data_IF_114039421836
#
_entry.id   IF_114039421836
#
_cell.length_a   1.000
_cell.length_b   1.000
_cell.length_c   1.000
_cell.angle_alpha   90.00
_cell.angle_beta   90.00
_cell.angle_gamma   90.00
#
_symmetry.space_group_name_H-M   'P 1'
#
loop_
_entity.id
_entity.type
_entity.pdbx_description
1 polymer ?
#
# COMPACT_ATOMS: atom_id res chain seq x y z
N UNK A 1 -17.72 -13.43 -13.79
CA UNK A 1 -17.99 -11.39 -13.70
C UNK A 1 -16.69 -11.20 -12.86
N UNK A 2 -16.74 -11.94 -11.61
CA UNK A 2 -15.50 -11.58 -10.18
C UNK A 2 -13.89 -11.93 -11.21
N UNK A 3 -14.20 -13.13 -12.02
CA UNK A 3 -12.77 -13.00 -12.56
C UNK A 3 -12.41 -11.71 -13.56
N UNK A 4 -12.96 -11.83 -14.31
CA UNK A 4 -12.49 -10.81 -15.38
C UNK A 4 -12.62 -9.39 -14.48
N UNK A 5 -13.64 -9.13 -14.00
CA UNK A 5 -13.42 -7.97 -12.95
C UNK A 5 -11.32 -7.53 -12.11
N UNK A 6 -11.59 -8.93 -11.47
CA UNK A 6 -9.81 -9.14 -11.12
C UNK A 6 -8.96 -8.89 -12.17
N UNK A 7 -8.66 -9.76 -12.86
CA UNK A 7 -7.76 -9.34 -13.93
C UNK A 7 -7.99 -8.28 -14.62
N UNK A 8 -9.23 -7.88 -14.88
CA UNK A 8 -9.17 -6.36 -15.27
C UNK A 8 -8.71 -5.07 -14.41
N UNK A 9 -8.51 -5.03 -13.00
CA UNK A 9 -8.25 -4.67 -11.88
C UNK A 9 -6.59 -5.16 -12.36
N UNK A 10 -6.09 -5.46 -11.87
CA UNK A 10 -4.77 -6.14 -12.08
C UNK A 10 -4.15 -5.67 -13.04
N UNK A 11 -4.34 -5.77 -14.73
CA UNK A 11 -3.89 -4.90 -15.36
C UNK A 11 -3.87 -3.28 -15.48
N UNK A 12 -4.83 -2.90 -14.64
CA UNK A 12 -5.22 -1.42 -14.61
C UNK A 12 -3.84 -1.36 -13.59
N UNK A 13 -3.70 -1.81 -12.82
CA UNK A 13 -2.60 -1.96 -11.35
C UNK A 13 -1.43 -1.65 -12.20
N UNK A 14 -1.07 -2.21 -13.52
CA UNK A 14 0.32 -2.66 -14.57
C UNK A 14 0.25 -1.03 -14.79
N UNK A 15 -1.02 -0.53 -15.51
CA UNK A 15 -0.70 0.65 -16.20
C UNK A 15 -0.76 1.70 -15.23
N UNK A 16 -0.55 1.70 -13.84
CA UNK A 16 -0.88 2.59 -12.65
C UNK A 16 0.96 2.50 -11.86
N UNK A 17 2.01 1.19 -12.69
CA UNK A 17 3.23 1.77 -12.12
C UNK A 17 2.87 0.36 -10.82
N UNK A 18 2.08 -0.46 -10.93
CA UNK A 18 2.22 -1.65 -9.80
C UNK A 18 2.56 -2.82 -10.24
N UNK A 19 3.96 -2.98 -9.72
CA UNK A 19 4.66 -4.50 -10.10
C UNK A 19 3.43 -5.68 -9.26
N UNK A 20 4.05 -6.62 -9.81
CA UNK A 20 3.23 -8.22 -9.01
C UNK A 20 3.83 -8.01 -7.43
N UNK A 21 2.73 -7.96 -6.49
CA UNK A 21 2.86 -8.16 -4.87
C UNK A 21 3.63 -9.28 -4.41
N UNK A 22 4.12 -9.20 -3.30
CA UNK A 22 4.06 -10.47 -2.51
C UNK A 22 4.22 -10.47 -1.42
N UNK A 23 3.92 -9.01 -0.91
CA UNK A 23 3.88 -8.67 0.68
C UNK A 23 2.40 -9.24 1.48
N UNK A 24 1.33 -9.12 0.86
CA UNK A 24 0.01 -9.23 1.53
C UNK A 24 -0.84 -9.59 0.48
N UNK A 25 -2.02 -10.84 1.02
CA UNK A 25 -2.93 -10.80 -0.12
C UNK A 25 -3.56 -9.40 -0.98
N UNK A 26 -3.73 -9.43 -1.98
CA UNK A 26 -3.48 -8.28 -2.98
C UNK A 26 -4.18 -8.89 -4.35
N UNK A 27 -4.42 -8.20 -4.93
CA UNK A 27 -5.22 -7.98 -6.52
C UNK A 27 -3.87 -7.77 -7.04
N UNK A 28 -2.54 -7.56 -7.14
CA UNK A 28 -1.79 -7.29 -7.65
C UNK A 28 -0.88 -8.84 -7.35
N UNK A 29 -1.12 -9.46 -6.48
CA UNK A 29 -0.05 -10.53 -6.58
C UNK A 29 -0.17 -11.56 -8.12
N UNK A 30 1.29 -12.29 -8.29
CA UNK A 30 1.01 -12.92 -9.05
C UNK A 30 0.05 -14.34 -9.53
N UNK A 31 -0.09 -15.24 -10.45
CA UNK A 31 -0.64 -16.02 -10.80
C UNK A 31 0.36 -17.09 -11.65
N UNK A 32 0.32 -17.89 -11.16
CA UNK A 32 0.72 -19.15 -11.75
C UNK A 32 -0.43 -20.13 -12.94
N UNK A 33 -1.38 -20.34 -12.36
CA UNK A 33 -2.31 -20.79 -12.79
C UNK A 33 -4.01 -20.35 -12.33
N UNK A 34 -4.55 -20.76 -12.62
CA UNK A 34 -6.38 -20.78 -12.62
C UNK A 34 -6.64 -20.90 -11.03
N UNK A 35 -6.21 -21.74 -10.29
CA UNK A 35 -6.21 -22.18 -8.74
C UNK A 35 -5.98 -21.03 -7.86
N UNK A 36 -4.82 -20.70 -8.27
CA UNK A 36 -4.10 -19.24 -7.51
C UNK A 36 -4.72 -18.49 -7.26
N UNK A 37 -5.20 -17.42 -9.09
CA UNK A 37 -6.03 -16.58 -9.48
C UNK A 37 -7.75 -16.42 -8.22
N UNK A 38 -7.99 -17.63 -8.36
CA UNK A 38 -9.46 -17.48 -7.41
C UNK A 38 -8.88 -16.97 -6.18
N UNK A 39 -8.22 -17.82 -5.22
CA UNK A 39 -7.59 -17.15 -3.91
C UNK A 39 -7.19 -15.63 -3.77
N UNK A 40 -6.73 -15.37 -5.24
CA UNK A 40 -6.84 -13.47 -4.89
C UNK A 40 -7.67 -12.72 -4.68
N UNK A 41 -7.73 -11.72 -3.52
CA UNK A 41 -8.50 -10.80 -3.19
C UNK A 41 -8.71 -9.91 -4.15
N UNK A 42 -10.20 -9.41 -3.97
CA UNK A 42 -10.46 -8.31 -5.25
C UNK A 42 -10.12 -6.39 -4.40
N UNK A 43 -8.99 -6.99 -3.80
CA UNK A 43 -8.51 -5.60 -3.08
C UNK A 43 -7.19 -5.52 -3.39
N UNK A 44 -6.63 -3.75 -3.22
CA UNK A 44 -5.19 -3.44 -2.80
C UNK A 44 -4.93 -4.14 -1.81
N UNK A 45 -3.81 -4.18 -1.17
CA UNK A 45 -2.61 -4.58 0.02
C UNK A 45 -2.43 -2.99 0.26
N UNK A 46 -2.29 -2.60 2.04
CA UNK A 46 -1.54 -1.93 2.41
C UNK A 46 -0.75 -0.61 1.42
N UNK A 47 0.28 -1.57 0.95
CA UNK A 47 1.65 -1.43 0.67
C UNK A 47 1.01 -0.43 -1.02
N UNK A 48 0.49 -1.45 -1.55
CA UNK A 48 0.41 -1.00 -2.87
C UNK A 48 -0.88 -0.20 -3.72
N UNK A 49 -2.33 0.27 -1.88
CA UNK A 49 -2.71 0.99 -2.36
C UNK A 49 -2.33 2.52 -1.63
N UNK A 50 -1.35 2.68 -0.56
CA UNK A 50 -0.13 3.51 -0.35
C UNK A 50 0.94 4.07 -2.03
N UNK A 51 1.28 3.49 -2.14
CA UNK A 51 1.74 3.25 -3.76
C UNK A 51 1.05 3.94 -4.68
N UNK A 52 -0.66 3.53 -5.03
CA UNK A 52 -1.40 4.30 -5.67
C UNK A 52 -2.03 5.68 -5.27
N UNK A 53 -1.90 5.41 -3.95
CA UNK A 53 -2.17 6.69 -3.57
C UNK A 53 -1.35 7.97 -3.81
N UNK A 54 -0.14 7.46 -3.65
CA UNK A 54 1.06 8.52 -3.99
C UNK A 54 1.36 8.81 -5.40
N UNK A 55 0.66 7.95 -6.14
CA UNK A 55 0.95 8.31 -7.34
C UNK A 55 -0.54 9.14 -7.84
N UNK A 56 -1.47 9.15 -7.51
CA UNK A 56 -2.84 9.59 -8.22
C UNK A 56 -2.81 11.63 -7.03
N UNK A 57 -1.77 11.21 -5.69
CA UNK A 57 -1.75 12.89 -5.13
C UNK A 57 -1.44 14.16 -6.08
N UNK A 58 -1.29 14.03 -7.00
CA UNK A 58 -1.35 15.25 -8.30
C UNK A 58 -2.59 15.42 -8.65
N UNK A 59 -3.03 14.60 -8.83
CA UNK A 59 -4.28 14.54 -9.75
C UNK A 59 -5.74 15.19 -8.52
N UNK A 60 -5.39 15.14 -7.37
CA UNK A 60 -6.20 15.42 -5.98
C UNK A 60 -6.09 16.58 -5.95
N UNK A 61 -4.88 17.11 -6.19
CA UNK A 61 -5.22 19.13 -6.20
C UNK A 61 -4.25 19.24 -4.83
N UNK A 62 -3.25 18.36 -4.44
CA UNK A 62 -2.90 19.08 -3.24
C UNK A 62 -1.43 18.37 -2.67
N UNK A 63 -0.30 19.06 -2.54
CA UNK A 63 0.86 17.86 -1.79
C UNK A 63 0.22 17.38 -0.61
N UNK A 64 0.04 16.27 -1.39
CA UNK A 64 -0.18 14.95 -0.72
C UNK A 64 0.46 14.78 0.85
N UNK A 65 0.41 15.51 2.19
CA UNK A 65 0.35 15.31 3.57
C UNK A 65 0.14 13.89 3.61
N UNK A 66 0.49 13.28 4.79
CA UNK A 66 0.38 12.19 5.30
C UNK A 66 -1.46 12.01 5.87
N UNK A 67 -1.92 13.04 6.44
CA UNK A 67 -3.70 13.29 6.45
C UNK A 67 -3.95 12.80 5.19
N UNK A 68 -3.55 14.25 4.20
CA UNK A 68 -4.40 13.83 3.44
C UNK A 68 -4.58 12.55 2.38
N UNK A 69 -3.43 11.76 2.70
CA UNK A 69 -3.55 10.05 2.25
C UNK A 69 -4.50 9.21 2.67
N UNK A 70 -4.29 9.57 3.72
CA UNK A 70 -4.77 8.95 5.30
C UNK A 70 -6.46 8.73 4.72
N UNK A 71 -7.08 10.32 4.59
CA UNK A 71 -8.51 10.72 4.49
C UNK A 71 -8.88 10.05 3.10
N UNK A 72 -8.00 10.32 2.51
CA UNK A 72 -8.49 9.94 1.00
C UNK A 72 -8.50 7.68 1.09
N UNK A 73 -7.66 7.07 1.54
CA UNK A 73 -7.70 5.85 1.90
C UNK A 73 -8.72 5.23 2.38
N UNK A 74 -9.44 6.62 3.71
CA UNK A 74 -10.67 6.25 4.59
C UNK A 74 -11.68 6.12 3.83
N UNK A 75 -12.00 7.10 3.26
CA UNK A 75 -13.22 7.97 2.33
C UNK A 75 -13.69 6.57 0.62
N UNK A 76 -12.09 6.24 0.54
CA UNK A 76 -12.11 5.11 -0.71
C UNK A 76 -13.30 3.60 0.27
N UNK A 77 -11.86 3.31 1.49
CA UNK A 77 -12.85 2.15 2.32
C UNK A 77 -14.10 2.22 2.45
N UNK A 78 -14.37 3.63 3.32
CA UNK A 78 -15.60 3.55 3.36
C UNK A 78 -16.84 3.51 2.39
N UNK A 79 -16.56 4.00 1.12
CA UNK A 79 -17.57 3.87 0.26
C UNK A 79 -17.33 2.37 -0.40
N UNK A 80 -16.59 1.93 -0.66
CA UNK A 80 -16.32 0.81 -0.90
C UNK A 80 -17.18 -0.68 -0.09
N UNK A 81 -17.20 -0.30 1.52
CA UNK A 81 -17.33 -0.82 2.27
C UNK A 81 -18.94 -0.86 2.48
N UNK A 82 -19.38 0.10 2.16
CA UNK A 82 -21.12 0.60 1.69
C UNK A 82 -21.71 0.26 1.13
N UNK A 83 -21.18 -0.09 -0.14
CA UNK A 83 -21.21 -0.59 -1.65
C UNK A 83 -21.65 -2.22 -1.45
N UNK A 84 -20.02 -3.01 -0.48
CA UNK A 84 -20.61 -4.16 -0.30
C UNK A 84 -21.71 -4.69 1.05
N UNK A 85 -21.48 -3.96 1.33
CA UNK A 85 -22.69 -4.38 2.38
C UNK A 85 -24.32 -4.10 1.56
N UNK A 86 -24.20 -3.70 0.92
CA UNK A 86 -25.65 -3.78 0.14
C UNK A 86 -25.91 -5.33 -0.23
N UNK A 87 -24.76 -6.41 -0.69
CA UNK A 87 -24.88 -7.84 -1.07
C UNK A 87 -24.39 -8.56 -0.24
N UNK A 88 -25.00 -8.92 1.48
CA UNK A 88 -24.30 -10.25 2.20
C UNK A 88 -24.35 -11.42 1.92
N UNK A 89 -24.88 -11.32 0.86
CA UNK A 89 -25.33 -13.03 0.29
C UNK A 89 -24.05 -13.41 -0.67
N UNK A 90 -23.13 -12.04 -0.99
CA UNK A 90 -22.11 -12.45 -2.35
C UNK A 90 -20.96 -12.57 -1.35
N UNK A 91 -20.09 -13.87 -1.15
CA UNK A 91 -19.30 -14.26 -0.60
C UNK A 91 -18.44 -13.08 -0.54
N UNK A 92 -17.79 -12.81 -2.00
CA UNK A 92 -16.66 -11.75 -2.14
C UNK A 92 -17.06 -10.55 -1.49
N UNK A 93 -18.21 -9.96 -1.87
CA UNK A 93 -18.62 -8.77 -0.96
C UNK A 93 -18.65 -8.65 0.58
N UNK A 94 -18.74 -9.79 0.86
CA UNK A 94 -19.16 -9.74 2.43
C UNK A 94 -17.91 -9.82 3.26
N UNK A 95 -16.65 -10.50 2.39
CA UNK A 95 -15.02 -10.84 2.81
C UNK A 95 -14.57 -9.45 2.64
N UNK A 96 -14.80 -8.84 1.25
CA UNK A 96 -14.05 -7.29 1.36
C UNK A 96 -14.66 -6.44 2.03
N UNK A 97 -16.10 -6.22 2.52
CA UNK A 97 -16.33 -5.32 3.64
C UNK A 97 -16.22 -5.83 4.88
N UNK A 98 -16.06 -7.01 5.26
CA UNK A 98 -15.24 -7.23 6.56
C UNK A 98 -13.81 -6.68 6.50
N UNK A 99 -13.06 -7.39 5.41
CA UNK A 99 -11.96 -6.63 5.55
C UNK A 99 -11.66 -5.03 5.51
N UNK A 100 -12.44 -4.34 4.72
CA UNK A 100 -12.25 -2.82 5.10
C UNK A 100 -12.91 -2.11 6.32
N UNK A 101 -14.20 -2.64 6.76
CA UNK A 101 -14.27 -2.48 8.35
C UNK A 101 -12.96 -2.69 9.52
N UNK A 102 -12.27 -3.39 9.35
CA UNK A 102 -11.04 -3.91 10.19
C UNK A 102 -10.13 -2.98 10.29
N UNK A 103 -9.70 -2.35 8.49
CA UNK A 103 -8.93 -1.61 8.16
C UNK A 103 -9.47 -0.39 8.44
N UNK A 104 -10.61 -0.01 8.76
CA UNK A 104 -11.22 1.45 9.32
C UNK A 104 -10.92 1.51 10.95
N UNK A 105 -10.98 0.69 11.13
CA UNK A 105 -10.98 0.64 12.72
C UNK A 105 -9.43 0.65 13.19
N UNK A 106 -8.80 -0.46 12.23
CA UNK A 106 -7.02 0.17 12.72
C UNK A 106 -6.55 1.22 12.68
N UNK A 107 -6.81 2.12 11.03
CA UNK A 107 -7.06 3.00 11.23
C UNK A 107 -6.68 4.21 12.27
N UNK A 108 -8.46 4.13 12.63
CA UNK A 108 -8.71 5.06 13.88
C UNK A 108 -7.65 4.76 14.66
N UNK A 109 -7.40 3.51 15.14
CA UNK A 109 -6.81 3.44 16.43
C UNK A 109 -5.07 3.79 16.37
N UNK A 110 -4.84 4.01 15.25
CA UNK A 110 -3.75 4.59 14.73
C UNK A 110 -3.16 6.10 15.23
N UNK A 111 -4.29 7.15 14.73
CA UNK A 111 -4.82 7.98 14.59
C UNK A 111 -4.82 8.70 16.08
N UNK A 112 -5.72 7.97 17.12
CA UNK A 112 -6.08 8.18 18.33
C UNK A 112 -5.11 7.90 19.05
N UNK A 113 -3.93 7.31 18.41
CA UNK A 113 -2.49 6.90 19.89
C UNK A 113 -1.42 7.65 19.47
N UNK A 114 -1.48 8.75 18.32
CA UNK A 114 -0.46 9.69 17.78
C UNK A 114 -0.88 11.32 18.64
N UNK A 115 -2.35 11.28 18.51
CA UNK A 115 -2.56 12.63 19.40
C UNK A 115 -2.08 12.70 20.86
N UNK A 116 -2.31 11.27 21.38
CA UNK A 116 -1.72 11.18 23.02
C UNK A 116 -0.29 11.21 23.04
N UNK A 117 0.38 11.31 22.40
CA UNK A 117 2.06 11.87 22.30
C UNK A 117 2.43 12.62 22.04
N UNK A 118 1.83 13.63 21.59
CA UNK A 118 1.90 15.06 21.19
C UNK A 118 1.68 16.01 22.20
N UNK A 119 1.78 15.46 23.33
CA UNK A 119 1.13 16.12 24.56
C UNK A 119 2.25 16.26 26.01
N UNK A 120 3.44 16.35 25.09
CA UNK A 120 4.71 17.06 25.95
C UNK A 120 5.79 17.44 25.26
N UNK A 121 6.16 18.23 25.32
CA UNK A 121 7.73 18.75 24.53
C UNK A 121 8.60 19.39 26.01
N UNK A 122 9.45 18.70 26.79
CA UNK A 122 10.14 19.11 27.02
C UNK A 122 10.90 20.81 27.15
N UNK A 123 10.41 21.31 28.29
CA UNK A 123 10.85 22.93 27.97
C UNK A 123 12.23 23.04 27.85
N UNK A 124 13.01 24.07 27.01
CA UNK A 124 14.00 24.17 26.23
C UNK A 124 15.00 24.36 27.13
N UNK A 125 14.72 24.64 28.69
CA UNK A 125 15.65 24.49 29.88
C UNK A 125 16.42 23.48 30.58
N UNK A 126 15.58 22.15 30.06
CA UNK A 126 16.02 20.93 30.70
C UNK A 126 17.21 20.09 29.98
N UNK A 127 18.03 21.25 28.65
CA UNK A 127 19.06 20.71 27.81
C UNK A 127 20.39 20.62 28.17
N UNK A 128 20.49 19.96 29.22
CA UNK A 128 22.28 19.55 30.03
C UNK A 128 22.95 19.60 28.83
N UNK A 129 23.90 19.97 28.19
CA UNK A 129 24.92 19.85 27.56
C UNK A 129 25.90 18.50 27.14
N UNK A 130 25.43 18.00 26.70
CA UNK A 130 26.18 16.38 26.23
C UNK A 130 27.35 16.58 25.85
N UNK A 131 28.60 16.45 25.51
CA UNK A 131 29.73 16.50 25.44
C UNK A 131 30.24 15.80 24.01
N UNK A 132 30.44 16.81 22.91
CA UNK A 132 30.63 16.40 21.60
C UNK A 132 31.64 15.08 21.07
N UNK A 133 30.37 13.87 20.58
CA UNK A 133 31.25 12.39 19.97
C UNK A 133 31.54 13.08 18.63
N UNK A 134 32.39 12.42 18.26
CA UNK A 134 32.97 12.52 16.90
C UNK A 134 32.76 12.45 15.89
N UNK A 135 33.43 12.95 14.64
CA UNK A 135 32.81 12.67 12.69
C UNK A 135 32.45 11.40 12.49
N UNK A 136 30.90 11.81 12.06
CA UNK A 136 30.62 10.81 11.17
C UNK A 136 31.23 10.66 9.89
N UNK A 137 31.52 9.28 9.91
CA UNK A 137 32.03 9.03 8.27
C UNK A 137 30.40 9.36 7.44
N UNK A 138 30.55 9.39 6.12
CA UNK A 138 29.33 9.62 5.20
C UNK A 138 29.38 8.32 4.55
N UNK A 139 28.08 7.48 4.79
CA UNK A 139 27.56 6.29 4.66
C UNK A 139 27.70 6.55 3.09
N UNK A 140 28.63 5.39 2.53
CA UNK A 140 28.45 6.06 1.03
C UNK A 140 27.24 5.11 -0.05
N UNK A 141 26.72 6.01 -0.44
CA UNK A 141 25.36 5.64 -1.53
C UNK A 141 26.05 4.98 -2.92
N UNK A 142 25.13 3.88 -3.21
CA UNK A 142 25.81 2.87 -4.25
C UNK A 142 25.16 3.69 -5.64
N UNK A 143 26.09 3.19 -6.44
CA UNK A 143 26.29 3.97 -7.73
C UNK A 143 25.24 3.21 -8.37
N UNK A 144 23.74 4.08 -9.21
CA UNK A 144 23.04 3.66 -10.34
C UNK A 144 24.11 2.68 -11.56
N UNK A 145 24.48 1.57 -11.56
CA UNK A 145 25.35 1.07 -12.74
C UNK A 145 25.06 -0.54 -12.80
N UNK A 146 24.14 -1.41 -11.77
CA UNK A 146 24.21 -2.78 -12.20
C UNK A 146 22.47 -3.41 -12.89
N UNK A 147 21.83 -2.92 -13.64
CA UNK A 147 20.61 -3.34 -13.82
C UNK A 147 20.38 -3.33 -15.29
N UNK A 148 21.61 -3.81 -16.13
CA UNK A 148 21.03 -3.85 -18.04
C UNK A 148 22.47 -5.18 -18.29
N UNK A 149 22.21 -6.62 -18.19
CA UNK A 149 22.63 -7.33 -18.62
C UNK A 149 22.25 -8.96 -18.27
N UNK A 150 21.89 -9.70 -19.38
CA UNK A 150 22.04 -10.97 -19.41
C UNK A 150 20.35 -11.75 -18.71
N UNK A 151 19.48 -12.31 -19.96
CA UNK A 151 18.79 -13.47 -19.95
C UNK A 151 17.63 -13.01 -21.06
N UNK A 152 18.73 -13.32 -21.89
CA UNK A 152 18.19 -14.01 -23.40
C UNK A 152 18.92 -15.38 -23.89
N UNK A 153 18.23 -16.29 -23.08
CA UNK A 153 18.29 -17.79 -23.22
C UNK A 153 16.98 -18.33 -24.06
N UNK A 154 17.83 -19.22 -25.41
CA UNK A 154 16.79 -19.56 -26.46
C UNK A 154 17.34 -20.80 -26.08
N UNK A 155 16.14 -21.73 -26.30
CA UNK A 155 15.87 -23.17 -25.84
C UNK A 155 16.22 -23.74 -27.19
N UNK A 156 17.05 -24.20 -27.31
CA UNK A 156 17.39 -25.40 -28.65
C UNK A 156 16.37 -26.60 -28.49
N UNK A 157 15.67 -26.52 -30.42
CA UNK A 157 14.96 -27.49 -30.56
C UNK A 157 15.12 -28.98 -30.44
N UNK A 158 15.30 -30.18 -30.22
CA UNK A 158 15.59 -31.34 -30.45
C UNK A 158 14.60 -32.78 -30.00
#
# INVERSE_FOLDING_TARGET
>A
MSRTARTMSHEIGHCMVLDHCSFFACVMQGTANIAEDVRQPPYLCPICLQKLSNLLAPLIGKPTTPDIQMQFIQGQHEALARFCRRWPKVGMFAGLAAWMAQRLELMQSHMASQETDSGEQPSPDDVKAAPASHPREPLASPSPQLYLQSGSMRVPIN
#
